data_IF_368017983749
#
_entry.id   IF_368017983749
#
_cell.length_a   1.000
_cell.length_b   1.000
_cell.length_c   1.000
_cell.angle_alpha   90.00
_cell.angle_beta   90.00
_cell.angle_gamma   90.00
#
_symmetry.space_group_name_H-M   'P 1'
#
loop_
_entity.id
_entity.type
_entity.pdbx_description
1 polymer ?
#
# COMPACT_ATOMS: atom_id res chain seq x y z
N UNK A 1 -49.55 -90.11 -38.10
CA UNK A 1 -48.41 -89.17 -38.59
C UNK A 1 -48.86 -87.61 -38.33
N UNK A 2 -50.14 -87.01 -38.07
CA UNK A 2 -50.74 -85.77 -37.87
C UNK A 2 -50.56 -85.25 -36.15
N UNK A 3 -50.72 -85.93 -35.33
CA UNK A 3 -50.28 -86.19 -33.65
C UNK A 3 -49.17 -85.29 -33.44
N UNK A 4 -48.10 -86.39 -34.45
CA UNK A 4 -46.42 -86.36 -34.10
C UNK A 4 -46.13 -84.70 -34.37
N UNK A 5 -46.73 -84.00 -35.56
CA UNK A 5 -46.55 -82.77 -36.49
C UNK A 5 -47.43 -81.58 -35.36
N UNK A 6 -48.23 -81.82 -34.73
CA UNK A 6 -49.16 -81.03 -33.69
C UNK A 6 -48.34 -80.94 -32.63
N UNK A 7 -48.22 -81.41 -31.97
CA UNK A 7 -47.58 -81.87 -30.57
C UNK A 7 -45.29 -80.95 -30.97
N UNK A 8 -45.06 -81.08 -31.98
CA UNK A 8 -43.86 -80.41 -32.31
C UNK A 8 -44.01 -79.07 -32.45
N UNK A 9 -44.87 -78.94 -33.17
CA UNK A 9 -45.91 -77.39 -33.53
C UNK A 9 -45.95 -76.82 -32.34
N UNK A 10 -46.97 -77.35 -31.40
CA UNK A 10 -46.92 -76.81 -30.17
C UNK A 10 -45.72 -76.42 -29.09
N UNK A 11 -44.56 -77.98 -29.26
CA UNK A 11 -43.80 -77.38 -28.42
C UNK A 11 -42.44 -76.39 -28.92
N UNK A 12 -42.50 -75.97 -30.52
CA UNK A 12 -41.86 -74.85 -30.92
C UNK A 12 -42.54 -73.82 -30.36
N UNK A 13 -43.71 -73.38 -30.52
CA UNK A 13 -44.69 -72.28 -29.95
C UNK A 13 -44.10 -71.97 -29.13
N UNK A 14 -44.63 -73.52 -28.07
CA UNK A 14 -44.45 -73.16 -26.33
C UNK A 14 -42.65 -72.33 -25.73
N UNK A 15 -41.63 -73.42 -26.26
CA UNK A 15 -40.40 -72.85 -26.61
C UNK A 15 -39.84 -71.65 -27.04
N UNK A 16 -40.75 -71.19 -28.27
CA UNK A 16 -40.51 -69.93 -28.67
C UNK A 16 -41.30 -68.66 -27.97
N UNK A 17 -42.52 -68.75 -27.57
CA UNK A 17 -43.15 -67.79 -26.21
C UNK A 17 -42.32 -67.55 -25.17
N UNK A 18 -42.29 -69.07 -24.56
CA UNK A 18 -41.00 -68.39 -23.23
C UNK A 18 -39.54 -67.99 -23.37
N UNK A 19 -39.36 -68.36 -24.51
CA UNK A 19 -37.81 -68.00 -24.67
C UNK A 19 -38.14 -65.99 -25.29
N UNK A 20 -39.16 -65.91 -25.78
CA UNK A 20 -39.40 -64.53 -26.11
C UNK A 20 -39.98 -64.01 -25.14
N UNK A 21 -40.45 -64.56 -23.94
CA UNK A 21 -41.27 -63.77 -22.33
C UNK A 21 -39.45 -63.78 -21.90
N UNK A 22 -38.88 -64.45 -21.70
CA UNK A 22 -37.47 -64.70 -20.75
C UNK A 22 -36.58 -63.48 -21.24
N UNK A 23 -36.94 -63.25 -22.89
CA UNK A 23 -36.09 -62.61 -23.31
C UNK A 23 -36.51 -60.74 -23.29
N UNK A 24 -37.55 -60.80 -23.40
CA UNK A 24 -38.91 -59.71 -23.02
C UNK A 24 -38.08 -59.11 -21.32
N UNK A 25 -38.55 -60.05 -20.60
CA UNK A 25 -38.20 -59.61 -19.09
C UNK A 25 -36.39 -59.35 -19.29
N UNK A 26 -35.73 -60.27 -19.16
CA UNK A 26 -33.95 -59.58 -19.59
C UNK A 26 -34.01 -57.76 -20.30
N UNK A 27 -34.60 -57.90 -21.49
CA UNK A 27 -34.88 -56.33 -21.73
C UNK A 27 -35.70 -55.20 -20.85
N UNK A 28 -36.59 -55.39 -20.37
CA UNK A 28 -36.96 -55.07 -19.41
C UNK A 28 -36.45 -54.53 -17.88
N UNK A 29 -35.81 -55.36 -17.43
CA UNK A 29 -35.02 -55.85 -16.43
C UNK A 29 -33.62 -54.68 -16.42
N UNK A 30 -32.79 -55.07 -18.04
CA UNK A 30 -31.74 -53.89 -18.30
C UNK A 30 -31.76 -52.64 -18.43
N UNK A 31 -33.15 -52.46 -18.97
CA UNK A 31 -33.60 -51.16 -19.18
C UNK A 31 -34.11 -50.22 -17.72
N UNK A 32 -34.80 -50.68 -17.03
CA UNK A 32 -34.87 -50.01 -15.54
C UNK A 32 -33.54 -50.75 -14.39
N UNK A 33 -32.08 -51.33 -14.54
CA UNK A 33 -31.30 -51.12 -14.42
C UNK A 33 -30.26 -49.51 -14.42
N UNK A 34 -30.35 -49.70 -16.13
CA UNK A 34 -30.14 -48.76 -16.56
C UNK A 34 -30.58 -47.21 -16.26
N UNK A 35 -32.12 -46.90 -16.34
CA UNK A 35 -32.64 -46.22 -15.58
C UNK A 35 -32.28 -45.64 -14.31
N UNK A 36 -31.94 -46.55 -12.99
CA UNK A 36 -31.56 -46.26 -11.85
C UNK A 36 -30.36 -45.58 -11.89
N UNK A 37 -29.52 -46.35 -12.42
CA UNK A 37 -28.00 -45.97 -12.60
C UNK A 37 -27.98 -44.23 -13.35
N UNK A 38 -28.70 -44.25 -14.54
CA UNK A 38 -28.49 -42.84 -14.63
C UNK A 38 -29.45 -41.61 -13.59
N UNK A 39 -30.26 -42.30 -12.79
CA UNK A 39 -30.93 -41.25 -11.72
C UNK A 39 -29.66 -40.86 -10.72
N UNK A 40 -29.11 -42.24 -10.52
CA UNK A 40 -27.92 -42.21 -9.04
C UNK A 40 -26.79 -41.57 -10.12
N UNK A 41 -26.57 -41.26 -11.18
CA UNK A 41 -25.40 -40.72 -12.01
C UNK A 41 -25.77 -39.46 -11.56
N UNK A 42 -26.92 -39.00 -12.03
CA UNK A 42 -27.75 -37.55 -12.24
C UNK A 42 -28.05 -37.14 -10.57
N UNK A 43 -27.99 -37.64 -9.67
CA UNK A 43 -27.88 -37.12 -8.03
C UNK A 43 -26.56 -37.12 -7.86
N UNK A 44 -25.61 -37.53 -8.06
CA UNK A 44 -24.15 -37.66 -7.60
C UNK A 44 -23.62 -36.48 -8.19
N UNK A 45 -23.85 -36.33 -9.40
CA UNK A 45 -23.56 -34.94 -10.10
C UNK A 45 -24.06 -33.70 -9.76
N UNK A 46 -25.57 -33.82 -9.37
CA UNK A 46 -25.97 -32.62 -8.76
C UNK A 46 -25.57 -32.35 -7.33
N UNK A 47 -25.23 -33.13 -6.47
CA UNK A 47 -24.98 -32.96 -5.83
C UNK A 47 -23.18 -32.87 -4.83
N UNK A 48 -22.79 -32.67 -6.21
CA UNK A 48 -21.38 -32.43 -6.39
C UNK A 48 -21.17 -31.05 -7.09
N UNK A 49 -22.59 -30.48 -7.57
CA UNK A 49 -22.56 -29.38 -8.24
C UNK A 49 -22.96 -28.42 -6.84
N UNK A 50 -24.02 -28.72 -5.86
CA UNK A 50 -24.49 -28.07 -4.91
C UNK A 50 -22.97 -28.27 -3.69
N UNK A 51 -22.94 -29.20 -3.59
CA UNK A 51 -21.22 -28.77 -2.71
C UNK A 51 -20.22 -28.21 -3.25
N UNK A 52 -19.76 -27.97 -4.39
CA UNK A 52 -18.49 -26.84 -5.00
C UNK A 52 -19.29 -25.40 -5.08
N UNK A 53 -20.25 -25.65 -5.34
CA UNK A 53 -21.09 -23.88 -5.36
C UNK A 53 -21.06 -23.44 -3.97
N UNK A 54 -21.70 -24.15 -3.03
CA UNK A 54 -21.37 -23.73 -1.81
C UNK A 54 -20.12 -23.36 -0.88
N UNK A 55 -19.15 -24.64 -1.59
CA UNK A 55 -17.54 -23.90 -1.15
C UNK A 55 -17.30 -22.76 -2.20
N UNK A 56 -17.43 -22.97 -2.91
CA UNK A 56 -16.99 -21.22 -3.82
C UNK A 56 -18.01 -20.43 -3.08
N UNK A 57 -19.16 -20.18 -2.88
CA UNK A 57 -19.80 -18.70 -2.27
C UNK A 57 -19.09 -18.64 -0.68
N UNK A 58 -18.74 -19.44 0.12
CA UNK A 58 -17.71 -19.81 1.28
C UNK A 58 -16.64 -18.98 1.15
N UNK A 59 -16.16 -19.41 0.19
CA UNK A 59 -14.86 -18.55 -0.39
C UNK A 59 -15.03 -17.03 -0.64
N UNK A 60 -16.04 -17.09 -1.66
CA UNK A 60 -16.26 -15.39 -1.80
C UNK A 60 -16.66 -14.49 -0.64
N UNK A 61 -17.37 -15.02 0.30
CA UNK A 61 -17.55 -14.42 1.48
C UNK A 61 -16.45 -13.98 2.01
N UNK A 62 -15.64 -15.01 2.44
CA UNK A 62 -14.66 -15.36 3.06
C UNK A 62 -13.33 -14.06 2.60
N UNK A 63 -13.09 -14.20 1.43
CA UNK A 63 -12.32 -13.41 0.73
C UNK A 63 -13.04 -11.81 0.38
N UNK A 64 -13.94 -11.45 0.28
CA UNK A 64 -14.84 -10.41 -0.01
C UNK A 64 -14.24 -9.32 1.71
N UNK A 65 -14.86 -10.39 2.72
CA UNK A 65 -14.50 -9.96 4.18
C UNK A 65 -12.94 -9.51 4.15
N UNK A 66 -12.37 -10.27 3.59
CA UNK A 66 -10.43 -9.96 4.54
C UNK A 66 -10.05 -8.62 3.44
N UNK A 67 -10.96 -8.80 1.92
CA UNK A 67 -10.36 -7.60 1.19
C UNK A 67 -11.45 -5.96 1.85
N UNK A 68 -12.14 -6.01 2.34
CA UNK A 68 -13.04 -4.91 2.73
C UNK A 68 -11.87 -5.05 4.48
N UNK A 69 -12.05 -5.73 4.92
CA UNK A 69 -10.68 -5.42 6.55
C UNK A 69 -9.49 -4.77 5.79
N UNK A 70 -9.14 -5.05 4.64
CA UNK A 70 -7.52 -4.58 4.63
C UNK A 70 -7.66 -3.47 4.01
N UNK A 71 -9.04 -2.79 2.64
CA UNK A 71 -9.86 -1.70 2.61
C UNK A 71 -9.78 -0.55 3.63
N UNK A 72 -10.35 -1.17 4.62
CA UNK A 72 -10.68 -0.28 6.04
C UNK A 72 -9.59 -0.17 6.71
N UNK A 73 -8.43 -0.70 6.48
CA UNK A 73 -7.42 -0.31 7.83
C UNK A 73 -6.46 0.52 6.63
N UNK A 74 -6.87 0.45 5.47
CA UNK A 74 -5.78 1.57 4.49
C UNK A 74 -6.31 2.83 4.29
N UNK A 75 -7.64 2.84 4.39
CA UNK A 75 -8.73 4.12 4.65
C UNK A 75 -8.22 4.90 6.25
N UNK A 76 -8.70 3.74 7.48
CA UNK A 76 -7.86 4.26 8.24
C UNK A 76 -6.48 5.01 8.50
N UNK A 77 -5.47 4.29 8.23
CA UNK A 77 -3.87 4.55 7.91
C UNK A 77 -3.54 5.80 7.04
N UNK A 78 -4.91 6.04 5.89
CA UNK A 78 -4.30 7.38 4.99
C UNK A 78 -4.92 8.41 5.70
N UNK A 79 -6.09 8.38 6.75
CA UNK A 79 -6.96 9.61 7.30
C UNK A 79 -5.69 9.56 8.49
N UNK A 80 -5.34 8.97 8.85
CA UNK A 80 -4.21 8.80 10.26
C UNK A 80 -3.22 9.98 9.64
N UNK A 81 -2.58 9.59 8.45
CA UNK A 81 -1.11 10.34 7.73
C UNK A 81 -2.11 11.84 7.36
N UNK A 82 -3.22 11.82 6.87
CA UNK A 82 -3.95 13.37 6.39
C UNK A 82 -4.25 14.58 7.82
N UNK A 83 -4.37 13.37 8.57
CA UNK A 83 -5.17 14.52 10.06
C UNK A 83 -3.37 14.59 10.73
N UNK A 84 -2.56 13.95 10.80
CA UNK A 84 -0.86 14.23 11.02
C UNK A 84 -0.11 15.30 10.08
N UNK A 85 -0.53 14.94 8.68
CA UNK A 85 -0.13 15.77 7.80
C UNK A 85 -0.59 17.70 7.88
N UNK A 86 -2.21 17.95 8.31
CA UNK A 86 -2.68 19.08 8.81
C UNK A 86 -2.34 19.80 10.28
N UNK A 87 -2.14 18.78 10.81
CA UNK A 87 -1.74 19.29 12.01
C UNK A 87 -0.27 19.78 12.01
N UNK A 88 0.67 18.99 11.86
CA UNK A 88 1.79 19.47 11.06
C UNK A 88 1.87 20.55 10.55
N UNK A 89 1.24 20.79 9.55
CA UNK A 89 1.50 22.04 8.40
C UNK A 89 0.71 23.04 9.00
N UNK A 90 0.02 23.10 9.76
CA UNK A 90 -0.70 24.68 10.67
C UNK A 90 -0.01 24.65 11.78
N UNK A 91 0.95 23.94 12.65
CA UNK A 91 1.69 24.08 13.30
C UNK A 91 2.95 24.53 13.20
N UNK A 92 3.38 23.64 12.30
CA UNK A 92 5.20 24.24 12.35
C UNK A 92 4.96 25.28 11.04
N UNK A 93 4.11 25.60 10.21
CA UNK A 93 3.78 26.79 9.12
C UNK A 93 3.95 27.87 9.92
N UNK A 94 3.24 27.82 11.40
CA UNK A 94 3.21 29.69 12.20
C UNK A 94 4.23 29.70 13.10
N UNK A 95 4.98 28.69 13.44
CA UNK A 95 6.27 28.54 14.25
C UNK A 95 7.09 28.94 13.56
N UNK A 96 7.17 28.24 12.47
CA UNK A 96 8.45 28.53 11.21
C UNK A 96 8.33 29.82 10.84
N UNK A 97 7.29 30.31 10.73
CA UNK A 97 7.12 31.86 10.17
C UNK A 97 7.58 32.91 11.55
N UNK A 98 7.00 32.17 12.54
CA UNK A 98 7.60 33.30 13.84
C UNK A 98 9.10 33.03 14.15
N UNK A 99 10.10 32.02 14.16
CA UNK A 99 11.20 31.72 14.05
C UNK A 99 12.18 32.75 12.80
N UNK A 100 11.60 32.55 11.73
CA UNK A 100 12.30 33.33 10.53
C UNK A 100 12.26 34.86 10.54
N UNK A 101 11.22 35.27 11.54
CA UNK A 101 11.19 36.65 11.99
C UNK A 101 11.97 37.54 12.99
N UNK A 102 12.09 35.99 14.10
CA UNK A 102 13.35 36.38 14.86
C UNK A 102 15.10 36.28 14.56
N UNK A 103 15.16 37.81 14.44
CA UNK A 103 16.73 37.66 13.71
C UNK A 103 17.87 36.80 14.33
N UNK A 104 17.65 37.23 15.98
CA UNK A 104 18.50 36.92 17.14
C UNK A 104 18.70 35.28 16.85
N UNK A 105 17.78 34.91 16.91
CA UNK A 105 17.64 32.94 16.84
C UNK A 105 18.06 32.40 15.38
N UNK A 106 17.43 33.36 14.30
CA UNK A 106 18.29 32.92 12.86
C UNK A 106 19.55 32.98 12.86
N UNK A 107 20.56 34.13 13.20
CA UNK A 107 21.74 34.55 13.42
C UNK A 107 22.38 33.51 14.77
N UNK A 108 21.92 32.93 15.70
CA UNK A 108 22.55 31.56 15.90
C UNK A 108 22.51 30.03 15.89
N UNK A 109 21.19 30.06 15.10
CA UNK A 109 21.28 29.15 14.34
C UNK A 109 22.19 29.26 13.06
N UNK A 110 22.47 30.00 12.01
CA UNK A 110 23.14 30.39 11.23
C UNK A 110 24.46 29.83 12.05
N UNK A 111 24.98 30.66 12.52
CA UNK A 111 26.40 30.02 13.87
C UNK A 111 26.31 29.06 13.81
N UNK A 112 25.79 27.87 14.81
CA UNK A 112 25.83 26.69 14.87
C UNK A 112 26.14 25.82 13.69
N UNK A 113 25.32 26.27 12.94
CA UNK A 113 25.33 25.58 11.25
C UNK A 113 26.64 25.62 10.47
N UNK A 114 27.22 26.86 10.64
CA UNK A 114 28.35 27.40 10.28
C UNK A 114 29.32 26.43 11.61
N UNK A 115 29.54 26.11 12.30
CA UNK A 115 30.55 25.90 13.23
C UNK A 115 30.83 23.81 12.73
N UNK A 116 29.20 23.33 12.50
CA UNK A 116 29.31 22.07 12.44
C UNK A 116 29.83 21.42 11.19
N UNK A 117 30.11 22.47 10.03
CA UNK A 117 30.17 22.21 9.05
C UNK A 117 31.56 22.77 8.38
N UNK A 118 32.04 23.86 9.07
CA UNK A 118 33.34 24.56 8.89
C UNK A 118 34.33 23.52 9.49
N UNK A 119 33.61 22.78 10.37
CA UNK A 119 34.64 21.42 11.05
C UNK A 119 35.07 21.05 9.27
N UNK A 120 34.35 20.42 8.80
CA UNK A 120 34.80 19.70 7.36
C UNK A 120 35.58 20.58 6.94
N UNK A 121 35.38 21.64 6.05
CA UNK A 121 35.85 22.33 5.18
C UNK A 121 35.59 23.87 5.20
N UNK A 122 35.99 24.63 4.32
CA UNK A 122 36.15 26.51 4.38
C UNK A 122 34.33 26.39 3.53
N UNK A 123 33.63 27.04 4.38
CA UNK A 123 32.64 27.46 3.86
C UNK A 123 32.04 28.76 3.46
N UNK A 124 31.33 29.05 2.67
CA UNK A 124 30.73 30.79 2.04
C UNK A 124 29.08 30.30 2.53
N UNK A 125 28.68 31.90 3.63
CA UNK A 125 27.43 31.87 3.57
C UNK A 125 27.08 33.05 2.91
N UNK A 126 25.85 32.85 1.73
CA UNK A 126 25.50 34.18 1.29
C UNK A 126 23.85 34.83 2.19
N UNK A 127 23.95 36.15 1.89
CA UNK A 127 22.33 36.20 2.52
C UNK A 127 22.37 37.71 1.81
N UNK A 128 21.08 38.42 2.00
CA UNK A 128 20.79 39.51 1.96
C UNK A 128 21.36 40.99 2.98
N UNK A 129 21.51 40.18 4.05
CA UNK A 129 21.62 41.17 5.38
C UNK A 129 22.98 40.85 5.50
N UNK A 130 24.04 41.13 5.02
CA UNK A 130 25.27 40.46 5.46
C UNK A 130 26.13 41.38 6.18
N UNK A 131 25.69 42.86 6.41
CA UNK A 131 25.90 43.40 7.24
C UNK A 131 25.91 42.98 8.98
N UNK A 132 24.69 43.02 9.09
CA UNK A 132 23.83 42.28 10.24
C UNK A 132 24.50 41.27 10.92
N UNK A 133 24.73 39.87 9.69
CA UNK A 133 25.37 38.48 9.85
C UNK A 133 26.66 38.83 10.35
N UNK A 134 27.75 39.86 9.60
CA UNK A 134 28.93 39.53 9.76
C UNK A 134 29.37 40.30 11.49
N UNK A 135 28.24 41.41 11.33
CA UNK A 135 28.41 41.98 12.77
C UNK A 135 28.23 41.21 13.90
N UNK A 136 27.15 40.22 13.93
CA UNK A 136 26.74 39.05 14.79
C UNK A 136 27.69 37.87 14.45
N UNK A 137 28.14 37.45 13.97
CA UNK A 137 29.56 36.16 13.98
C UNK A 137 30.69 37.15 14.37
N UNK A 138 31.45 38.57 14.27
CA UNK A 138 32.02 38.67 14.77
C UNK A 138 32.11 39.05 15.97
N UNK A 139 30.98 39.17 17.54
CA UNK A 139 30.32 39.16 18.41
C UNK A 139 30.73 37.89 18.88
N UNK A 140 30.32 37.02 18.23
CA UNK A 140 29.30 35.98 18.99
C UNK A 140 30.44 34.47 18.61
N UNK A 141 30.84 34.49 17.48
CA UNK A 141 31.81 33.22 16.46
C UNK A 141 33.01 33.84 15.90
N UNK A 142 33.83 35.03 16.24
CA UNK A 142 34.88 35.45 15.50
C UNK A 142 36.12 34.23 14.98
N UNK A 143 36.07 33.13 15.94
CA UNK A 143 36.80 32.07 15.78
C UNK A 143 36.41 31.30 14.16
N UNK A 144 35.50 31.45 13.58
CA UNK A 144 34.35 30.85 12.66
C UNK A 144 34.98 31.68 11.67
N UNK A 145 35.09 32.88 11.49
CA UNK A 145 35.57 33.61 10.17
C UNK A 145 36.94 33.49 10.07
N UNK A 146 37.96 33.52 11.40
CA UNK A 146 39.42 32.86 11.38
C UNK A 146 39.36 31.85 10.72
N UNK A 147 38.70 30.57 10.80
CA UNK A 147 38.45 29.47 10.60
C UNK A 147 38.10 28.86 9.01
N UNK A 148 37.70 29.78 8.35
CA UNK A 148 37.70 29.37 6.85
C UNK A 148 35.78 29.55 6.19
N UNK A 149 35.11 30.22 7.49
CA UNK A 149 33.50 30.81 7.13
C UNK A 149 34.02 32.54 6.14
N UNK A 150 33.02 32.11 5.20
CA UNK A 150 33.26 33.65 4.15
C UNK A 150 31.87 33.88 4.01
N UNK A 151 31.14 34.99 4.54
CA UNK A 151 30.33 35.92 4.57
C UNK A 151 29.96 36.96 3.32
N UNK A 152 29.04 36.43 2.11
CA UNK A 152 28.86 37.44 1.31
C UNK A 152 27.19 37.79 0.81
N UNK A 153 27.37 38.91 0.10
CA UNK A 153 26.11 39.54 0.01
C UNK A 153 25.73 38.89 -1.27
N UNK A 154 24.22 38.76 -1.10
CA UNK A 154 23.52 38.43 -2.70
C UNK A 154 22.09 39.15 -2.79
N UNK A 155 21.43 39.53 -3.86
CA UNK A 155 20.58 40.19 -4.21
C UNK A 155 19.51 39.29 -4.78
N UNK A 156 18.20 39.73 -4.27
CA UNK A 156 17.15 38.90 -4.89
C UNK A 156 16.98 37.20 -4.93
N UNK A 157 17.46 36.48 -3.84
CA UNK A 157 17.28 35.93 -3.45
C UNK A 157 16.13 35.24 -2.93
N UNK A 158 15.45 34.25 -2.82
CA UNK A 158 14.19 34.05 -2.65
C UNK A 158 14.17 33.08 -0.83
N UNK A 159 15.40 32.80 -0.78
CA UNK A 159 16.14 32.46 0.23
C UNK A 159 16.73 33.47 1.32
N UNK A 160 16.09 32.72 2.83
CA UNK A 160 16.98 33.75 3.66
C UNK A 160 18.69 33.84 3.71
N UNK A 161 19.17 32.64 3.84
CA UNK A 161 20.77 32.72 3.21
C UNK A 161 20.82 31.13 2.78
N UNK A 162 22.38 31.37 2.05
CA UNK A 162 22.28 29.72 1.69
C UNK A 162 24.19 29.59 1.78
N UNK A 163 24.38 28.14 2.30
CA UNK A 163 26.06 28.26 2.53
C UNK A 163 25.71 26.93 1.35
N UNK A 164 27.33 26.93 0.88
CA UNK A 164 28.04 26.06 -0.04
C UNK A 164 29.28 26.31 0.77
N UNK A 165 30.28 25.13 0.16
CA UNK A 165 32.10 25.02 0.29
C UNK A 165 32.07 26.59 -0.91
N UNK A 166 33.75 26.46 0.18
CA UNK A 166 34.52 27.35 -0.94
C UNK A 166 34.36 27.17 -2.65
N UNK A 167 34.95 25.46 -2.88
CA UNK A 167 35.12 25.37 -4.06
C UNK A 167 33.93 25.34 -5.01
N UNK A 168 32.70 25.68 -4.16
CA UNK A 168 30.88 26.01 -4.78
C UNK A 168 30.72 24.81 -5.48
N UNK A 169 30.82 23.65 -4.80
CA UNK A 169 30.77 21.68 -5.31
C UNK A 169 29.22 21.83 -5.28
N UNK A 170 28.47 21.91 -4.35
CA UNK A 170 27.33 22.04 -4.09
C UNK A 170 26.43 23.45 -2.98
N UNK A 171 25.47 23.94 -3.19
CA UNK A 171 24.62 24.99 -2.45
C UNK A 171 23.76 24.31 -1.79
N UNK A 172 23.44 24.71 -0.26
CA UNK A 172 22.24 24.49 0.49
C UNK A 172 21.13 25.74 0.63
N UNK A 173 20.50 25.64 0.14
CA UNK A 173 18.98 26.95 0.36
C UNK A 173 18.80 27.15 1.34
N UNK A 174 18.41 28.00 2.14
CA UNK A 174 17.16 28.10 3.28
C UNK A 174 16.22 28.60 3.29
N UNK A 175 15.56 28.93 2.78
CA UNK A 175 14.15 29.97 2.78
C UNK A 175 12.87 29.40 3.81
N UNK A 176 11.95 29.90 3.94
CA UNK A 176 11.02 29.85 4.43
C UNK A 176 10.48 28.74 4.64
N UNK A 177 10.01 28.07 3.38
CA UNK A 177 9.33 27.09 2.89
C UNK A 177 10.36 25.52 3.20
N UNK A 178 11.68 25.75 2.79
CA UNK A 178 12.38 24.68 3.47
C UNK A 178 12.47 24.18 4.79
N UNK A 179 12.83 25.63 5.47
CA UNK A 179 12.83 25.15 7.10
C UNK A 179 11.33 24.73 7.13
N UNK A 180 9.96 24.64 6.77
CA UNK A 180 9.01 24.35 7.47
C UNK A 180 8.63 23.04 6.81
N UNK A 181 9.34 22.61 5.84
CA UNK A 181 9.65 21.33 4.80
C UNK A 181 10.47 20.37 5.95
N UNK A 182 11.72 20.90 6.32
CA UNK A 182 12.70 20.35 7.08
C UNK A 182 11.85 19.73 8.66
N UNK A 183 11.21 20.96 8.94
CA UNK A 183 10.16 20.41 10.57
C UNK A 183 9.28 19.74 10.19
N UNK A 184 8.74 19.67 9.55
CA UNK A 184 7.59 18.98 9.05
C UNK A 184 8.03 17.50 9.03
N UNK A 185 9.02 16.91 8.18
CA UNK A 185 9.76 16.08 8.62
C UNK A 185 10.13 14.98 10.26
N UNK A 186 10.58 16.31 10.78
CA UNK A 186 11.21 16.28 11.94
C UNK A 186 10.24 15.58 12.94
N UNK A 187 8.70 16.51 12.55
CA UNK A 187 7.96 16.25 14.09
C UNK A 187 7.32 15.10 13.44
N UNK A 188 6.77 14.94 12.29
CA UNK A 188 5.38 13.54 11.96
C UNK A 188 5.78 12.44 12.50
N UNK A 189 6.91 12.25 12.80
CA UNK A 189 7.32 10.57 13.20
C UNK A 189 6.40 11.07 14.51
N UNK A 190 6.95 12.00 15.14
CA UNK A 190 6.69 11.93 17.07
C UNK A 190 4.89 12.19 16.89
N UNK A 191 4.92 13.22 16.24
CA UNK A 191 3.55 13.50 16.11
C UNK A 191 2.48 11.88 16.08
N UNK A 192 3.01 10.86 14.95
CA UNK A 192 2.32 10.04 14.86
C UNK A 192 2.49 8.90 15.68
N UNK A 193 3.17 8.84 16.69
CA UNK A 193 3.53 8.19 18.21
C UNK A 193 2.69 9.23 19.24
N UNK A 194 2.79 10.07 19.27
CA UNK A 194 1.90 10.94 20.14
C UNK A 194 0.22 10.51 19.89
N UNK A 195 -0.35 10.42 18.90
CA UNK A 195 -1.62 10.33 18.07
C UNK A 195 -2.03 9.05 18.09
N UNK A 196 -1.49 7.79 18.07
CA UNK A 196 -2.22 6.61 17.47
C UNK A 196 -1.17 5.32 17.79
#
# INVERSE_FOLDING_TARGET
MENKIQELTDKIYREGVEKGNEEAQRIIAEAQAKAQRMLEDARIEADSILSSSRKAANELVKNTKSELKLFAGQAVNALKSEITTVITGKIVSDSVKEFTKNKDFLNEFIVALATQWSASEPIVISTEDTASLTKYFTASARKLLDEGVTIKQVNGSKALFTVSPADNSYKVSFGEEEFVNYFKEFIRPQLVEMLF
#
